data_IF_949350322129
#
_entry.id   IF_949350322129
#
_cell.length_a   1.000
_cell.length_b   1.000
_cell.length_c   1.000
_cell.angle_alpha   90.00
_cell.angle_beta   90.00
_cell.angle_gamma   90.00
#
_symmetry.space_group_name_H-M   'P 1'
#
loop_
_entity.id
_entity.type
_entity.pdbx_description
1 polymer ?
#
# COMPACT_ATOMS: atom_id res chain seq x y z
N UNK A 1 14.39 -91.87 -63.78
CA UNK A 1 15.18 -90.82 -64.17
C UNK A 1 14.28 -89.92 -63.47
N UNK A 2 13.20 -89.70 -63.65
CA UNK A 2 12.04 -88.81 -63.41
C UNK A 2 12.23 -88.48 -61.65
N UNK A 3 12.26 -89.39 -60.76
CA UNK A 3 12.61 -88.87 -59.25
C UNK A 3 13.88 -88.39 -58.93
N UNK A 4 15.05 -88.08 -59.69
CA UNK A 4 16.03 -87.79 -59.62
C UNK A 4 16.25 -86.25 -59.96
N UNK A 5 15.65 -85.83 -60.82
CA UNK A 5 15.55 -84.70 -61.78
C UNK A 5 14.77 -83.73 -60.94
N UNK A 6 13.10 -83.99 -60.22
CA UNK A 6 12.54 -83.27 -59.25
C UNK A 6 13.16 -82.84 -58.06
N UNK A 7 13.62 -83.85 -57.49
CA UNK A 7 14.65 -83.86 -56.33
C UNK A 7 15.81 -83.20 -56.30
N UNK A 8 16.40 -82.45 -57.43
CA UNK A 8 17.72 -82.15 -57.53
C UNK A 8 17.47 -80.51 -58.46
N UNK A 9 16.51 -80.51 -59.22
CA UNK A 9 16.46 -79.71 -60.13
C UNK A 9 15.16 -78.76 -59.42
N UNK A 10 15.27 -77.42 -59.12
CA UNK A 10 14.50 -76.58 -59.00
C UNK A 10 14.59 -75.00 -60.30
N UNK A 11 13.67 -74.59 -60.50
CA UNK A 11 13.40 -73.33 -61.25
C UNK A 11 13.54 -72.36 -59.82
N UNK A 12 14.86 -71.80 -60.04
CA UNK A 12 14.84 -70.75 -59.22
C UNK A 12 14.01 -69.59 -59.45
N UNK A 13 14.11 -68.65 -59.01
CA UNK A 13 13.26 -67.18 -59.37
C UNK A 13 14.50 -66.73 -60.19
N UNK A 14 15.23 -66.59 -60.57
CA UNK A 14 16.60 -66.06 -61.18
C UNK A 14 16.64 -66.76 -62.79
N UNK A 15 16.39 -66.31 -64.03
CA UNK A 15 16.49 -67.27 -64.80
C UNK A 15 18.03 -67.52 -65.72
N UNK A 16 18.16 -68.50 -65.45
CA UNK A 16 19.71 -69.57 -65.55
C UNK A 16 20.31 -70.17 -64.63
N UNK A 17 20.20 -70.26 -63.47
CA UNK A 17 20.69 -70.74 -61.97
C UNK A 17 20.10 -71.69 -61.30
N UNK A 18 20.87 -73.11 -61.83
CA UNK A 18 19.98 -74.30 -61.95
C UNK A 18 20.83 -74.60 -60.43
N UNK A 19 19.93 -74.75 -59.09
CA UNK A 19 20.98 -75.54 -58.01
C UNK A 19 20.90 -76.93 -57.77
N UNK A 20 21.84 -77.76 -57.96
CA UNK A 20 22.34 -79.23 -58.10
C UNK A 20 22.36 -79.25 -56.36
N UNK A 21 20.98 -80.21 -55.98
CA UNK A 21 21.25 -80.91 -54.64
C UNK A 21 20.17 -81.16 -53.50
N UNK A 22 19.56 -82.13 -53.30
CA UNK A 22 18.43 -81.94 -52.14
C UNK A 22 18.40 -80.56 -51.42
N UNK A 23 19.78 -80.31 -50.51
CA UNK A 23 19.95 -79.81 -49.03
C UNK A 23 19.70 -78.61 -50.01
N UNK A 24 20.55 -77.96 -51.10
CA UNK A 24 20.48 -76.34 -51.69
C UNK A 24 19.18 -76.49 -51.97
N UNK A 25 18.14 -77.02 -52.48
CA UNK A 25 17.05 -76.80 -53.02
C UNK A 25 16.05 -76.45 -51.42
N UNK A 26 15.76 -77.25 -50.14
CA UNK A 26 15.50 -76.82 -48.80
C UNK A 26 15.97 -75.62 -48.11
N UNK A 27 17.28 -75.12 -48.44
CA UNK A 27 17.75 -73.71 -47.80
C UNK A 27 16.94 -72.51 -48.63
N UNK A 28 16.77 -72.95 -49.97
CA UNK A 28 16.08 -71.75 -50.77
C UNK A 28 14.79 -71.72 -50.14
N UNK A 29 14.21 -72.64 -50.12
CA UNK A 29 12.35 -72.48 -49.76
C UNK A 29 12.18 -72.10 -48.77
N UNK A 30 13.68 -72.81 -48.00
CA UNK A 30 13.64 -71.90 -46.26
C UNK A 30 14.24 -70.10 -45.99
N UNK A 31 15.05 -69.46 -46.94
CA UNK A 31 15.36 -68.72 -47.43
C UNK A 31 14.18 -67.45 -48.06
N UNK A 32 13.46 -68.34 -49.15
CA UNK A 32 12.27 -67.80 -49.49
C UNK A 32 10.67 -67.49 -48.31
N UNK A 33 11.00 -68.99 -47.30
CA UNK A 33 9.67 -68.66 -45.87
C UNK A 33 10.42 -67.40 -45.18
N UNK A 34 11.65 -67.18 -45.11
CA UNK A 34 12.01 -66.18 -43.75
C UNK A 34 11.56 -64.97 -44.62
N UNK A 35 11.81 -64.74 -46.07
CA UNK A 35 11.81 -63.73 -46.57
C UNK A 35 10.50 -63.14 -46.52
N UNK A 36 9.62 -64.18 -46.62
CA UNK A 36 8.26 -63.58 -46.86
C UNK A 36 7.88 -63.56 -44.93
N UNK A 37 8.04 -64.25 -44.66
CA UNK A 37 7.84 -63.80 -42.74
C UNK A 37 8.63 -62.69 -42.05
N UNK A 38 9.85 -61.89 -42.92
CA UNK A 38 10.40 -60.62 -43.07
C UNK A 38 9.74 -60.01 -43.39
N UNK A 39 9.14 -60.05 -44.53
CA UNK A 39 7.91 -59.03 -45.38
C UNK A 39 6.64 -59.08 -44.29
N UNK A 40 6.12 -60.03 -43.65
CA UNK A 40 4.92 -60.10 -42.92
C UNK A 40 5.15 -59.22 -41.61
N UNK A 41 5.68 -59.47 -40.77
CA UNK A 41 6.67 -58.60 -39.69
C UNK A 41 6.66 -57.12 -40.10
N UNK A 42 7.85 -56.88 -41.36
CA UNK A 42 7.96 -55.13 -41.50
C UNK A 42 6.49 -54.31 -41.56
N UNK A 43 5.38 -55.38 -42.48
CA UNK A 43 4.17 -54.69 -42.71
C UNK A 43 3.54 -54.87 -41.22
N UNK A 44 3.45 -55.84 -40.19
CA UNK A 44 2.55 -55.16 -38.97
C UNK A 44 3.37 -54.35 -38.19
N UNK A 45 5.14 -54.14 -37.96
CA UNK A 45 5.73 -53.17 -37.53
C UNK A 45 5.59 -51.79 -38.52
N UNK A 46 5.09 -51.43 -39.43
CA UNK A 46 4.50 -50.26 -39.92
C UNK A 46 2.91 -49.96 -39.83
N UNK A 47 2.47 -50.99 -39.52
CA UNK A 47 1.19 -50.95 -39.04
C UNK A 47 0.97 -50.32 -37.46
N UNK A 48 1.60 -50.93 -37.01
CA UNK A 48 1.97 -50.62 -35.40
C UNK A 48 2.23 -49.28 -35.05
N UNK A 49 3.03 -48.77 -35.97
CA UNK A 49 3.95 -47.22 -35.86
C UNK A 49 2.67 -46.80 -36.34
N UNK A 50 1.76 -46.86 -37.42
CA UNK A 50 0.90 -45.94 -37.81
C UNK A 50 -0.21 -45.55 -36.50
N UNK A 51 -0.85 -46.93 -35.88
CA UNK A 51 -1.80 -46.87 -34.89
C UNK A 51 -0.89 -45.99 -33.73
N UNK A 52 0.06 -46.20 -33.14
CA UNK A 52 0.79 -45.51 -32.39
C UNK A 52 0.88 -44.15 -32.83
N UNK A 53 0.95 -43.65 -33.80
CA UNK A 53 0.95 -42.10 -34.51
C UNK A 53 -0.31 -41.64 -34.10
N UNK A 54 -1.04 -42.43 -34.47
CA UNK A 54 -2.49 -42.30 -34.14
C UNK A 54 -2.63 -41.50 -32.86
N UNK A 55 -2.89 -42.56 -32.02
CA UNK A 55 -2.86 -42.92 -30.41
C UNK A 55 -2.23 -41.34 -29.89
N UNK A 56 -1.33 -41.21 -30.50
CA UNK A 56 -0.12 -40.36 -29.74
C UNK A 56 -0.99 -38.64 -30.63
N UNK A 57 -1.35 -38.73 -31.79
CA UNK A 57 -2.55 -37.19 -32.30
C UNK A 57 -3.98 -37.47 -31.69
N UNK A 58 -4.50 -38.79 -31.55
CA UNK A 58 -5.43 -38.61 -30.70
C UNK A 58 -5.57 -37.92 -28.60
N UNK A 59 -4.20 -38.19 -28.29
CA UNK A 59 -4.06 -38.01 -27.10
C UNK A 59 -3.69 -36.16 -26.79
N UNK A 60 -2.24 -35.76 -28.06
CA UNK A 60 -2.45 -34.32 -28.07
C UNK A 60 -3.87 -33.48 -27.98
N UNK A 61 -5.10 -34.07 -29.74
CA UNK A 61 -5.90 -33.51 -30.00
C UNK A 61 -7.26 -33.30 -28.49
N UNK A 62 -6.83 -34.42 -27.48
CA UNK A 62 -7.75 -34.30 -26.42
C UNK A 62 -7.43 -33.53 -25.38
N UNK A 63 -5.36 -33.14 -25.15
CA UNK A 63 -5.03 -32.60 -24.29
C UNK A 63 -4.94 -31.04 -24.83
N UNK A 64 -5.10 -30.27 -25.80
CA UNK A 64 -5.11 -29.12 -26.56
C UNK A 64 -7.12 -28.79 -26.00
N UNK A 65 -8.17 -30.07 -26.59
CA UNK A 65 -9.34 -29.54 -26.52
C UNK A 65 -9.40 -29.06 -24.89
N UNK A 66 -8.98 -30.26 -23.90
CA UNK A 66 -9.13 -30.05 -22.06
C UNK A 66 -8.48 -29.03 -21.67
N UNK A 67 -7.42 -28.33 -22.83
CA UNK A 67 -6.73 -27.11 -22.08
C UNK A 67 -8.03 -25.78 -22.85
N UNK A 68 -8.16 -25.69 -23.71
CA UNK A 68 -9.24 -24.43 -24.24
C UNK A 68 -10.52 -24.64 -23.16
N UNK A 69 -11.37 -25.90 -23.16
CA UNK A 69 -12.40 -25.84 -22.15
C UNK A 69 -11.75 -25.69 -20.99
N UNK A 70 -11.09 -25.57 -20.28
CA UNK A 70 -10.51 -24.51 -18.85
C UNK A 70 -10.01 -23.09 -19.32
N UNK A 71 -9.84 -22.96 -20.01
CA UNK A 71 -9.40 -21.45 -20.65
C UNK A 71 -11.04 -20.60 -20.92
N UNK A 72 -11.73 -21.26 -21.43
CA UNK A 72 -13.20 -20.94 -21.61
C UNK A 72 -13.75 -20.91 -20.13
N UNK A 73 -14.24 -21.63 -19.28
CA UNK A 73 -14.10 -21.21 -18.13
C UNK A 73 -14.08 -20.11 -17.63
N UNK A 74 -12.10 -20.01 -17.59
CA UNK A 74 -11.88 -19.15 -16.95
C UNK A 74 -12.18 -17.70 -17.58
N UNK A 75 -12.11 -17.55 -18.76
CA UNK A 75 -12.75 -16.37 -19.20
C UNK A 75 -14.27 -15.68 -18.95
N UNK A 76 -15.32 -17.03 -18.41
CA UNK A 76 -16.32 -16.22 -17.62
C UNK A 76 -16.33 -15.55 -16.60
N UNK A 77 -15.20 -15.97 -15.67
CA UNK A 77 -15.08 -15.11 -14.58
C UNK A 77 -14.17 -14.47 -13.60
N UNK A 78 -13.51 -14.08 -15.76
CA UNK A 78 -11.78 -13.58 -15.18
C UNK A 78 -12.40 -12.01 -14.77
N UNK A 79 -13.11 -11.23 -14.53
CA UNK A 79 -13.51 -10.38 -14.09
C UNK A 79 -13.80 -10.22 -12.69
N UNK A 80 -14.38 -11.40 -11.66
CA UNK A 80 -14.41 -11.87 -10.80
C UNK A 80 -13.39 -12.03 -9.90
N UNK A 81 -12.13 -12.96 -10.20
CA UNK A 81 -11.59 -13.79 -9.83
C UNK A 81 -10.19 -13.43 -10.38
N UNK A 82 -9.75 -12.69 -11.28
CA UNK A 82 -8.42 -12.25 -12.13
C UNK A 82 -7.74 -12.44 -10.83
N UNK A 83 -8.12 -11.52 -10.11
CA UNK A 83 -6.60 -11.24 -9.02
C UNK A 83 -6.58 -12.10 -7.62
N UNK A 84 -7.53 -13.24 -7.72
CA UNK A 84 -7.58 -14.51 -6.72
C UNK A 84 -6.87 -15.40 -7.25
N UNK A 85 -7.01 -15.62 -9.11
CA UNK A 85 -6.33 -15.92 -9.59
C UNK A 85 -4.84 -16.28 -10.23
N UNK A 86 -4.44 -14.83 -9.40
CA UNK A 86 -2.68 -14.32 -9.56
C UNK A 86 -1.89 -15.95 -10.10
N UNK A 87 -0.87 -15.54 -10.76
CA UNK A 87 -0.11 -16.49 -10.84
C UNK A 87 -0.39 -18.32 -11.68
N UNK A 88 -1.45 -18.26 -11.40
CA UNK A 88 -2.14 -19.50 -11.78
C UNK A 88 -2.70 -19.17 -13.47
N UNK A 89 -2.63 -17.94 -14.03
CA UNK A 89 -3.40 -17.41 -15.02
C UNK A 89 -2.43 -17.23 -16.50
N UNK A 90 -1.45 -16.93 -16.14
CA UNK A 90 -0.18 -16.42 -16.99
C UNK A 90 -0.14 -17.34 -18.53
N UNK A 91 -0.79 -18.96 -18.03
CA UNK A 91 -0.96 -19.43 -19.53
C UNK A 91 -1.67 -19.91 -19.14
N UNK A 92 -2.49 -20.65 -20.47
CA UNK A 92 -3.65 -21.74 -20.66
C UNK A 92 -3.14 -23.41 -20.05
N UNK A 93 -1.77 -23.72 -20.09
CA UNK A 93 -1.57 -24.58 -19.61
C UNK A 93 -1.09 -24.53 -18.09
N UNK A 94 -0.62 -23.46 -17.54
CA UNK A 94 -0.54 -23.48 -15.76
C UNK A 94 -1.85 -23.46 -15.50
N UNK A 95 -2.98 -22.86 -16.19
CA UNK A 95 -3.91 -23.19 -15.35
C UNK A 95 -4.98 -24.84 -15.77
N UNK A 96 -4.69 -25.25 -16.72
CA UNK A 96 -4.96 -27.12 -16.84
C UNK A 96 -4.36 -27.45 -15.63
N UNK A 97 -2.73 -27.26 -15.40
CA UNK A 97 -2.42 -27.79 -14.75
C UNK A 97 -2.87 -27.83 -12.91
N UNK A 98 -2.96 -26.14 -12.65
CA UNK A 98 -3.66 -25.97 -11.55
C UNK A 98 -5.05 -26.46 -11.21
N UNK A 99 -6.00 -26.43 -12.13
CA UNK A 99 -7.34 -27.23 -12.06
C UNK A 99 -7.23 -28.79 -12.02
N UNK A 100 -6.11 -29.76 -12.68
CA UNK A 100 -5.66 -30.81 -11.84
C UNK A 100 -5.38 -30.95 -10.73
N UNK A 101 -4.22 -29.95 -10.39
CA UNK A 101 -4.28 -29.93 -9.13
C UNK A 101 -5.06 -29.94 -8.18
N UNK A 102 -6.13 -29.13 -8.44
CA UNK A 102 -6.88 -28.76 -7.46
C UNK A 102 -7.77 -29.73 -7.47
N UNK A 103 -8.45 -31.07 -8.55
CA UNK A 103 -9.19 -32.08 -8.44
C UNK A 103 -8.95 -32.35 -7.56
N UNK A 104 -7.29 -32.96 -7.44
CA UNK A 104 -6.54 -33.90 -6.64
C UNK A 104 -6.50 -33.86 -5.28
N UNK A 105 -6.09 -32.54 -4.99
CA UNK A 105 -5.94 -32.17 -3.55
C UNK A 105 -6.50 -31.05 -3.05
N UNK A 106 -8.21 -30.70 -3.59
CA UNK A 106 -8.92 -29.82 -2.66
C UNK A 106 -9.59 -30.48 -1.56
N UNK A 107 -9.62 -30.03 -0.30
CA UNK A 107 -10.67 -30.11 0.46
C UNK A 107 -11.46 -29.23 0.94
N UNK A 108 -11.63 -28.02 0.32
CA UNK A 108 -12.23 -27.19 0.38
C UNK A 108 -13.99 -27.61 0.53
N UNK A 109 -14.52 -26.55 1.43
CA UNK A 109 -16.47 -26.53 1.15
C UNK A 109 -16.61 -26.21 -0.03
N UNK A 110 -17.40 -26.33 -0.88
CA UNK A 110 -17.68 -25.72 -1.49
C UNK A 110 -19.20 -24.36 -1.23
N UNK A 111 -18.79 -23.68 -1.54
CA UNK A 111 -19.10 -22.31 -1.92
C UNK A 111 -20.34 -21.85 -2.69
N UNK A 112 -20.75 -21.19 -2.49
CA UNK A 112 -21.81 -20.62 -4.09
C UNK A 112 -20.96 -19.54 -4.48
N UNK A 113 -21.65 -19.49 -5.48
CA UNK A 113 -20.84 -18.46 -6.14
C UNK A 113 -20.84 -16.85 -5.97
N UNK A 114 -22.22 -16.62 -5.36
CA UNK A 114 -22.28 -15.05 -4.67
C UNK A 114 -21.38 -15.12 -3.45
N UNK A 115 -21.40 -16.37 -2.46
CA UNK A 115 -20.13 -16.16 -1.27
C UNK A 115 -19.02 -15.62 -1.94
N UNK A 116 -18.26 -16.61 -2.93
CA UNK A 116 -16.91 -16.49 -3.43
C UNK A 116 -16.74 -14.95 -3.93
N UNK A 117 -17.44 -14.55 -4.57
CA UNK A 117 -17.61 -12.87 -5.21
C UNK A 117 -17.58 -12.60 -4.01
N UNK A 118 -17.99 -12.01 -2.83
CA UNK A 118 -18.03 -11.39 -1.83
C UNK A 118 -16.82 -11.36 -1.23
N UNK A 119 -16.22 -12.55 -1.08
CA UNK A 119 -15.17 -12.85 -0.30
C UNK A 119 -13.84 -12.20 -1.19
N UNK A 120 -14.26 -12.47 -2.48
CA UNK A 120 -13.12 -12.08 -3.56
C UNK A 120 -13.11 -10.51 -3.29
N UNK A 121 -13.88 -9.70 -3.56
CA UNK A 121 -14.33 -8.15 -3.41
C UNK A 121 -13.84 -8.05 -1.88
N UNK A 122 -14.31 -8.89 -0.75
CA UNK A 122 -13.69 -8.12 0.65
C UNK A 122 -11.95 -8.11 0.51
N UNK A 123 -11.16 -9.45 0.14
CA UNK A 123 -10.33 -9.29 1.04
C UNK A 123 -9.29 -8.79 -0.29
N UNK A 124 -9.70 -9.03 -1.55
CA UNK A 124 -8.93 -8.45 -2.93
C UNK A 124 -8.76 -7.16 -3.67
N UNK A 125 -9.74 -6.31 -2.90
CA UNK A 125 -9.93 -5.09 -3.26
C UNK A 125 -8.80 -4.25 -2.70
N UNK A 126 -8.96 -2.84 -3.40
CA UNK A 126 -7.82 -1.98 -2.87
C UNK A 126 -7.78 -1.94 -0.99
N UNK A 127 -6.84 -2.26 -0.54
CA UNK A 127 -6.34 -2.07 1.08
C UNK A 127 -7.39 -0.44 1.07
N UNK A 128 -8.65 -0.54 2.03
CA UNK A 128 -9.00 0.70 2.29
C UNK A 128 -7.92 1.83 2.65
N UNK A 129 -7.99 3.03 2.01
CA UNK A 129 -7.22 4.46 2.57
C UNK A 129 -7.16 4.48 4.05
N UNK A 130 -5.82 4.18 4.65
CA UNK A 130 -5.72 4.30 6.20
C UNK A 130 -6.58 6.20 6.27
N UNK A 131 -7.35 6.38 6.85
CA UNK A 131 -8.06 7.56 6.88
C UNK A 131 -7.30 7.93 8.65
N UNK A 132 -6.38 8.74 8.20
CA UNK A 132 -5.52 9.01 9.89
C UNK A 132 -6.76 9.67 10.47
N UNK A 133 -7.02 9.32 11.85
CA UNK A 133 -8.00 10.29 12.84
C UNK A 133 -7.05 11.71 13.04
N UNK A 134 -8.22 12.61 12.16
CA UNK A 134 -7.90 13.84 12.89
C UNK A 134 -7.60 14.69 14.32
N UNK A 135 -6.62 14.98 14.63
CA UNK A 135 -6.11 15.13 16.40
C UNK A 135 -7.27 16.17 16.82
N UNK A 136 -7.83 16.05 18.16
CA UNK A 136 -8.31 16.83 18.84
C UNK A 136 -7.55 17.95 19.60
N UNK A 137 -7.92 19.06 18.89
CA UNK A 137 -7.82 20.53 19.09
C UNK A 137 -8.11 20.62 20.29
N UNK A 138 -7.47 20.50 21.82
CA UNK A 138 -8.44 21.09 23.20
C UNK A 138 -7.47 22.61 23.62
N UNK A 139 -7.95 22.85 23.09
CA UNK A 139 -6.97 24.82 23.45
C UNK A 139 -8.29 25.58 23.45
N UNK A 140 -9.31 25.49 22.73
CA UNK A 140 -10.21 26.41 22.44
C UNK A 140 -10.27 27.18 23.73
N UNK A 141 -11.38 26.26 24.75
CA UNK A 141 -11.39 27.13 25.97
C UNK A 141 -10.16 27.65 27.08
N UNK A 142 -8.90 27.44 26.59
CA UNK A 142 -8.09 28.13 27.37
C UNK A 142 -8.14 29.76 26.20
N UNK A 143 -7.87 29.44 25.40
CA UNK A 143 -8.12 30.98 24.57
C UNK A 143 -9.59 31.81 24.99
N UNK A 144 -10.62 30.87 24.41
CA UNK A 144 -12.11 31.93 25.03
C UNK A 144 -11.87 32.08 26.57
N UNK A 145 -11.33 31.27 27.79
CA UNK A 145 -11.14 32.05 28.64
C UNK A 145 -10.58 33.60 28.76
N UNK A 146 -9.20 33.56 28.27
CA UNK A 146 -8.33 34.65 27.38
C UNK A 146 -9.13 36.23 27.13
N UNK A 147 -9.78 35.59 26.32
CA UNK A 147 -10.64 36.24 24.83
C UNK A 147 -11.80 37.07 26.48
N UNK A 148 -12.67 36.48 26.79
CA UNK A 148 -14.03 36.83 27.55
C UNK A 148 -13.54 37.44 29.14
N UNK A 149 -11.81 37.43 29.46
CA UNK A 149 -11.63 38.46 30.71
C UNK A 149 -11.88 39.72 30.64
N UNK A 150 -12.31 40.14 31.87
CA UNK A 150 -13.07 41.64 31.76
C UNK A 150 -11.72 42.83 31.69
N UNK A 151 -10.60 42.40 31.89
CA UNK A 151 -9.47 42.66 31.98
C UNK A 151 -9.28 44.02 30.58
N UNK A 152 -9.84 43.40 29.54
CA UNK A 152 -9.52 44.27 28.10
C UNK A 152 -10.70 45.37 28.19
N UNK A 153 -11.55 45.36 28.93
CA UNK A 153 -12.65 46.24 28.89
C UNK A 153 -12.39 47.67 30.16
N UNK A 154 -11.21 47.14 30.89
CA UNK A 154 -10.91 48.12 32.20
C UNK A 154 -9.70 49.00 31.74
N UNK A 155 -9.76 49.98 32.53
CA UNK A 155 -9.29 51.58 32.05
C UNK A 155 -8.26 50.91 32.68
N UNK A 156 -6.45 50.61 32.73
CA UNK A 156 -5.67 50.59 33.24
C UNK A 156 -4.85 52.18 33.22
N UNK A 157 -5.12 52.76 34.44
CA UNK A 157 -4.53 53.72 34.96
C UNK A 157 -4.19 53.93 36.51
N UNK A 158 -2.74 55.00 36.87
CA UNK A 158 -2.78 54.85 37.91
C UNK A 158 -4.12 55.75 38.97
N UNK A 159 -4.06 55.66 40.05
CA UNK A 159 -5.42 55.84 41.21
C UNK A 159 -5.45 57.56 40.96
N UNK A 160 -6.59 57.82 40.66
CA UNK A 160 -6.81 58.95 39.68
C UNK A 160 -7.04 59.85 41.29
N UNK A 161 -7.27 59.78 42.83
CA UNK A 161 -7.18 60.71 44.06
C UNK A 161 -6.00 61.23 44.33
N UNK A 162 -4.69 61.04 43.59
CA UNK A 162 -3.65 61.71 44.26
C UNK A 162 -3.64 62.88 42.96
N UNK A 163 -3.24 63.99 43.89
CA UNK A 163 -2.76 65.12 43.76
C UNK A 163 -2.15 65.32 41.87
N UNK A 164 -0.92 64.46 41.62
CA UNK A 164 -0.41 64.25 40.53
C UNK A 164 -0.46 63.44 39.58
N UNK A 165 -1.75 63.05 39.86
CA UNK A 165 -2.51 61.82 38.64
C UNK A 165 -3.42 63.41 37.57
N UNK A 166 -3.77 64.52 37.69
CA UNK A 166 -4.77 65.14 37.01
C UNK A 166 -3.52 65.57 36.25
N UNK A 167 -1.90 66.03 36.63
CA UNK A 167 -0.85 66.50 35.22
C UNK A 167 -0.67 65.46 34.59
N UNK A 168 -0.61 63.66 35.20
CA UNK A 168 0.21 62.92 34.37
C UNK A 168 -0.97 62.71 32.88
N UNK A 169 -2.62 62.64 33.73
CA UNK A 169 -3.82 62.44 32.68
C UNK A 169 -3.56 63.50 31.42
N UNK A 170 -3.50 64.65 31.80
CA UNK A 170 -3.43 65.69 31.31
C UNK A 170 -1.95 65.11 30.28
N UNK A 171 -1.27 65.46 30.77
CA UNK A 171 0.03 64.97 29.81
C UNK A 171 -0.17 63.73 28.80
N UNK A 172 -0.63 62.92 29.41
CA UNK A 172 -1.05 61.47 28.40
C UNK A 172 0.74 61.23 28.67
N UNK A 173 1.08 60.82 30.05
CA UNK A 173 2.22 60.35 29.95
C UNK A 173 2.76 59.52 31.00
N UNK A 174 1.91 58.71 32.03
CA UNK A 174 1.77 57.75 32.46
C UNK A 174 2.91 56.78 32.23
N UNK A 175 3.33 56.36 30.71
CA UNK A 175 3.95 55.40 31.25
C UNK A 175 5.39 55.73 31.08
N UNK A 176 5.73 56.96 31.10
CA UNK A 176 7.08 57.82 31.26
C UNK A 176 7.38 58.16 32.74
N UNK A 177 6.34 58.45 33.32
CA UNK A 177 6.50 58.58 34.60
C UNK A 177 6.69 57.55 35.24
N UNK A 178 6.02 55.87 35.30
CA UNK A 178 6.35 55.01 35.70
C UNK A 178 7.75 54.37 35.21
N UNK A 179 8.35 54.63 33.93
CA UNK A 179 9.75 54.10 33.81
C UNK A 179 10.65 55.43 34.41
N UNK A 180 10.19 56.30 34.77
CA UNK A 180 11.22 57.46 35.07
C UNK A 180 11.18 57.36 36.89
N UNK A 181 10.25 56.82 37.72
CA UNK A 181 9.99 56.66 39.11
C UNK A 181 11.44 55.89 39.79
N UNK A 182 11.86 54.76 38.67
CA UNK A 182 12.91 53.85 39.48
C UNK A 182 14.35 54.74 39.28
N UNK A 183 14.25 56.09 38.12
CA UNK A 183 15.43 57.06 38.75
C UNK A 183 15.66 57.72 39.85
N UNK A 184 14.32 57.49 40.69
CA UNK A 184 13.71 58.71 42.39
C UNK A 184 15.10 58.08 43.58
N UNK A 185 14.99 56.60 43.22
CA UNK A 185 15.75 56.29 44.35
C UNK A 185 17.07 57.25 44.87
N UNK A 186 16.98 57.41 46.41
CA UNK A 186 18.46 57.50 46.94
C UNK A 186 18.54 59.54 47.05
N UNK A 187 17.91 60.48 46.15
CA UNK A 187 18.40 61.39 46.19
C UNK A 187 17.34 62.37 46.20
N UNK A 188 17.34 63.61 46.91
CA UNK A 188 16.18 64.70 46.41
C UNK A 188 16.62 65.60 45.61
N UNK A 189 17.66 65.14 44.78
CA UNK A 189 17.90 65.75 43.40
C UNK A 189 17.32 65.15 42.35
N UNK A 190 16.76 65.65 41.74
CA UNK A 190 15.85 66.02 40.69
C UNK A 190 16.72 65.64 39.36
N UNK A 191 16.71 64.20 38.63
CA UNK A 191 17.55 64.02 37.43
C UNK A 191 17.81 64.71 36.49
N UNK A 192 16.43 65.22 36.41
CA UNK A 192 16.40 66.43 34.94
C UNK A 192 16.96 67.69 35.31
N UNK A 193 16.21 68.48 36.30
CA UNK A 193 16.26 70.05 36.76
C UNK A 193 17.87 70.08 37.59
N UNK A 194 18.48 68.76 37.94
CA UNK A 194 19.10 68.83 39.33
C UNK A 194 19.42 69.79 40.00
N UNK A 195 18.17 70.07 40.47
CA UNK A 195 17.38 70.70 42.01
C UNK A 195 16.91 69.50 43.35
N UNK A 196 16.76 69.90 44.37
CA UNK A 196 16.01 69.00 45.20
C UNK A 196 14.73 69.79 45.58
N UNK A 197 14.07 68.95 44.19
CA UNK A 197 12.53 69.00 43.97
C UNK A 197 11.98 67.85 44.38
N UNK A 198 12.66 66.67 44.70
CA UNK A 198 12.37 65.65 45.09
C UNK A 198 12.19 64.89 46.29
N UNK A 199 10.90 65.86 47.03
CA UNK A 199 10.63 64.98 48.82
C UNK A 199 9.50 64.45 48.64
N UNK A 200 9.64 64.09 49.98
CA UNK A 200 8.84 62.74 50.27
C UNK A 200 7.62 62.66 49.90
N UNK A 201 6.78 63.93 49.99
CA UNK A 201 5.53 63.85 49.62
C UNK A 201 5.46 63.79 47.84
N UNK A 202 5.83 64.14 47.50
CA UNK A 202 6.35 63.77 45.69
C UNK A 202 6.26 61.83 45.15
N UNK A 203 7.63 61.50 46.54
CA UNK A 203 8.08 60.07 46.25
C UNK A 203 6.63 59.58 46.17
N UNK A 204 5.80 59.76 47.34
CA UNK A 204 4.50 59.21 47.91
C UNK A 204 3.43 59.12 47.12
N UNK A 205 3.28 60.68 46.07
CA UNK A 205 2.22 60.95 45.21
C UNK A 205 2.64 59.59 44.15
N UNK A 206 3.84 59.66 43.46
CA UNK A 206 4.27 58.59 42.80
C UNK A 206 3.96 57.62 43.05
N UNK A 207 4.25 56.93 43.74
CA UNK A 207 3.98 55.71 44.72
C UNK A 207 2.62 54.78 44.78
N UNK A 208 1.56 55.99 45.74
CA UNK A 208 0.53 56.24 45.10
C UNK A 208 -0.76 56.43 43.90
N UNK A 209 -0.21 56.45 43.36
CA UNK A 209 -0.31 56.45 41.78
C UNK A 209 -0.24 55.14 41.07
N UNK A 210 0.86 54.73 41.25
CA UNK A 210 1.33 53.31 40.72
C UNK A 210 1.19 52.30 41.71
N UNK A 211 -0.11 52.37 42.27
CA UNK A 211 -0.59 50.95 43.20
C UNK A 211 -0.71 49.55 42.74
N UNK A 212 -0.85 49.30 43.38
CA UNK A 212 -0.99 47.45 43.58
C UNK A 212 -2.00 46.98 42.30
N UNK A 213 -2.67 47.75 42.46
CA UNK A 213 -3.99 47.63 41.44
C UNK A 213 -3.39 47.37 40.12
N UNK A 214 -2.67 48.66 39.75
CA UNK A 214 -2.04 49.23 38.74
C UNK A 214 -1.00 48.11 38.02
N UNK A 215 -0.20 47.99 39.20
CA UNK A 215 0.95 46.50 39.11
C UNK A 215 0.25 45.58 38.12
N UNK A 216 -0.92 44.74 39.31
CA UNK A 216 -1.23 43.27 39.14
C UNK A 216 -1.93 43.42 38.02
N UNK A 217 -2.80 44.61 37.45
CA UNK A 217 -3.52 44.64 36.27
C UNK A 217 -2.40 44.71 35.26
N UNK A 218 -1.59 45.33 34.89
CA UNK A 218 -0.48 45.37 34.04
C UNK A 218 0.42 43.66 33.78
N UNK A 219 0.51 43.50 34.81
CA UNK A 219 0.78 41.94 34.85
C UNK A 219 0.33 40.92 34.02
N UNK A 220 -1.31 40.87 34.90
CA UNK A 220 -1.92 40.07 34.27
C UNK A 220 -2.52 40.25 32.69
N UNK A 221 -2.40 41.08 32.10
CA UNK A 221 -2.31 42.06 30.57
C UNK A 221 -1.57 41.52 29.70
N UNK A 222 -0.48 41.42 30.15
CA UNK A 222 1.05 40.96 29.93
C UNK A 222 1.03 39.34 30.55
N UNK A 223 0.52 38.40 31.01
CA UNK A 223 0.67 36.98 31.10
C UNK A 223 -0.28 36.93 30.18
N UNK A 224 -1.25 37.56 30.09
CA UNK A 224 -2.91 36.98 28.79
C UNK A 224 -2.07 37.05 27.44
N UNK A 225 -1.34 38.34 27.37
CA UNK A 225 -0.80 38.43 25.94
C UNK A 225 -0.27 37.13 25.84
N UNK A 226 0.95 36.70 26.58
CA UNK A 226 2.07 36.03 26.26
C UNK A 226 1.44 34.17 26.40
N UNK A 227 0.26 34.14 26.44
CA UNK A 227 -0.58 32.78 26.73
C UNK A 227 -1.44 32.97 25.93
N UNK A 228 -2.04 33.98 25.40
CA UNK A 228 -2.33 33.79 24.00
C UNK A 228 -1.54 33.64 22.36
N UNK A 229 -0.81 34.08 22.39
CA UNK A 229 0.54 33.97 21.65
C UNK A 229 1.33 33.16 21.58
N UNK A 230 1.00 31.96 22.73
CA UNK A 230 1.71 31.00 22.61
C UNK A 230 0.49 29.79 22.37
N UNK A 231 -0.29 30.44 22.44
CA UNK A 231 -1.63 29.07 22.23
C UNK A 231 -2.00 29.21 20.62
N UNK A 232 -2.24 29.96 20.33
CA UNK A 232 -2.62 30.75 18.56
C UNK A 232 -1.60 29.70 17.93
N UNK A 233 0.02 30.19 18.25
CA UNK A 233 0.85 29.73 17.32
C UNK A 233 0.89 28.08 17.59
N UNK A 234 0.26 27.28 18.70
CA UNK A 234 0.28 25.91 18.78
C UNK A 234 -0.86 25.64 18.13
N UNK A 235 -2.75 26.30 17.87
CA UNK A 235 -3.28 26.29 17.32
C UNK A 235 -2.95 26.01 15.56
N UNK A 236 -1.97 27.12 15.06
CA UNK A 236 -1.53 27.11 14.07
C UNK A 236 -0.88 25.95 13.57
N UNK A 237 -0.33 25.86 14.05
CA UNK A 237 0.63 24.51 14.45
C UNK A 237 -0.03 23.38 13.76
N UNK A 238 -1.27 23.15 14.49
CA UNK A 238 -1.76 21.74 14.75
C UNK A 238 -2.80 21.63 13.43
N UNK A 239 -2.68 22.97 13.12
CA UNK A 239 -3.89 23.16 11.96
C UNK A 239 -2.77 23.21 10.40
N UNK A 240 -1.56 23.33 10.02
CA UNK A 240 -0.56 22.75 9.30
C UNK A 240 -0.51 21.59 8.91
N UNK A 241 -0.25 20.72 10.53
CA UNK A 241 -0.30 19.26 10.48
C UNK A 241 -1.27 18.45 9.65
N UNK A 242 -2.23 19.50 9.91
CA UNK A 242 -3.33 18.33 9.50
C UNK A 242 -3.88 18.49 7.81
N UNK A 243 -3.81 19.61 6.96
CA UNK A 243 -3.27 20.36 5.50
C UNK A 243 -2.25 19.50 5.15
N UNK A 244 -1.64 18.73 5.18
CA UNK A 244 -0.32 18.16 5.10
C UNK A 244 -0.88 16.89 5.07
#
# INVERSE_FOLDING_TARGET
>A
MTKFRENNFSAGNIAGVFTLGKATKEDLGNIQYKRSELSGLEGSQDQQKIALNNQRNKLQEHGEKFTSDCWVIYKRYERDFKDALRGSISSKMIFKDKILKERASNTSDLLSLEELKDKANTLLRRKPDRIDVIPTIDIYEDISSIEKDGIWGDIIVGKADVDIASLIAKLNNSDWVNQGRKYLDGDETCPFCQQSTIDNNFRAQIEDYFDESFENNREKIQSHKDKYSTLSNKLLTSLYQIEE
#
